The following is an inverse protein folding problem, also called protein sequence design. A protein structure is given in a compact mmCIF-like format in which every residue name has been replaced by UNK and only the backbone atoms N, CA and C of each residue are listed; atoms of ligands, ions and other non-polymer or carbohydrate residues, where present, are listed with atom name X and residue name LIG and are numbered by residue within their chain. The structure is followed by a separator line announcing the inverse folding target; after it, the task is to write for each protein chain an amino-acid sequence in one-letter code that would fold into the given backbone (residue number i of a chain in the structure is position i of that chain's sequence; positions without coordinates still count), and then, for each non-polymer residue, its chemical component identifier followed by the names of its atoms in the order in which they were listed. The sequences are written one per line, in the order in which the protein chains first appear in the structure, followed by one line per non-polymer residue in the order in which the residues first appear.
data_IF_449866524245
#
_entry.id   IF_449866524245
#
_cell.length_a   1.000
_cell.length_b   1.000
_cell.length_c   1.000
_cell.angle_alpha   90.00
_cell.angle_beta   90.00
_cell.angle_gamma   90.00
#
_symmetry.space_group_name_H-M   'P 1'
#
loop_
_entity.id
_entity.type
_entity.pdbx_description
1 polymer ?
#
# COMPACT_ATOMS: atom_id res chain seq x y z
N UNK A 1 1.29 1.41 24.84
CA UNK A 1 2.14 2.72 25.15
C UNK A 1 2.58 3.18 23.56
N UNK A 2 2.97 4.79 22.93
CA UNK A 2 3.24 5.16 21.67
C UNK A 2 4.69 4.95 21.76
N UNK A 3 4.90 4.13 20.33
CA UNK A 3 6.83 3.84 20.52
C UNK A 3 7.42 5.04 19.88
N UNK A 4 8.58 5.29 20.46
CA UNK A 4 9.32 6.31 20.01
C UNK A 4 10.09 6.20 19.21
N UNK A 5 10.49 7.12 18.38
CA UNK A 5 10.94 7.29 17.13
C UNK A 5 12.13 8.96 17.73
N UNK A 6 13.49 8.74 18.63
CA UNK A 6 14.19 9.65 18.36
C UNK A 6 15.06 9.83 17.05
N UNK A 7 15.26 11.15 16.64
CA UNK A 7 15.51 11.91 15.59
C UNK A 7 16.96 12.96 16.35
N UNK A 8 17.92 12.59 15.52
CA UNK A 8 19.32 13.63 15.66
C UNK A 8 20.18 14.07 14.31
N UNK A 9 19.67 15.05 14.33
CA UNK A 9 21.14 15.45 12.79
C UNK A 9 22.05 16.90 13.68
N UNK A 10 22.81 17.16 13.21
CA UNK A 10 23.62 17.96 13.26
C UNK A 10 23.11 19.49 12.68
N UNK A 11 22.22 19.19 12.01
CA UNK A 11 21.38 20.50 11.47
C UNK A 11 19.70 20.54 12.62
N UNK A 12 19.66 20.90 13.09
CA UNK A 12 18.31 21.12 14.02
C UNK A 12 17.41 21.41 13.35
N UNK A 13 17.35 22.34 12.01
CA UNK A 13 15.94 22.46 11.22
C UNK A 13 15.65 21.26 10.48
N UNK A 14 16.75 19.95 10.23
CA UNK A 14 16.61 19.02 9.68
C UNK A 14 15.41 18.08 10.20
N UNK A 15 16.20 17.97 11.26
CA UNK A 15 15.55 17.36 12.65
C UNK A 15 14.07 17.79 12.79
N UNK A 16 13.70 19.02 13.20
CA UNK A 16 12.60 19.39 13.92
C UNK A 16 11.56 19.35 12.79
N UNK A 17 12.10 19.82 11.49
CA UNK A 17 10.82 19.18 10.38
C UNK A 17 10.46 17.94 9.84
N UNK A 18 11.68 16.90 10.00
CA UNK A 18 11.39 15.38 9.66
C UNK A 18 10.19 15.54 10.54
N UNK A 19 10.57 15.49 12.33
CA UNK A 19 9.06 15.16 13.25
C UNK A 19 7.98 15.78 12.74
N UNK A 20 8.24 16.74 12.65
CA UNK A 20 6.66 17.73 12.06
C UNK A 20 6.10 16.79 10.77
N UNK A 21 6.81 17.30 9.46
CA UNK A 21 5.75 16.31 8.82
C UNK A 21 5.78 14.69 9.07
N UNK A 22 6.71 13.95 9.57
CA UNK A 22 6.38 12.65 10.32
C UNK A 22 4.81 12.72 11.28
N UNK A 23 4.88 13.46 11.84
CA UNK A 23 3.81 13.24 13.27
C UNK A 23 2.67 14.39 12.57
N UNK A 24 2.49 14.61 11.38
CA UNK A 24 1.66 15.59 10.70
C UNK A 24 0.52 13.59 9.87
N UNK A 25 1.40 12.98 9.71
CA UNK A 25 0.93 11.41 9.02
C UNK A 25 0.62 10.45 10.02
N UNK A 26 -0.87 10.52 10.23
CA UNK A 26 -1.24 9.34 11.40
C UNK A 26 -0.81 8.09 10.37
N UNK A 27 -0.44 7.81 9.87
CA UNK A 27 0.60 6.24 8.57
C UNK A 27 1.61 5.88 9.86
N UNK A 28 2.18 6.47 10.38
CA UNK A 28 3.32 6.03 11.40
C UNK A 28 2.97 5.99 12.77
N UNK A 29 3.42 4.50 13.14
CA UNK A 29 3.19 4.55 14.20
C UNK A 29 4.22 4.62 15.53
N UNK A 30 5.03 5.40 15.38
CA UNK A 30 5.90 6.14 16.45
C UNK A 30 5.49 7.92 16.52
N UNK A 31 5.69 8.05 17.84
CA UNK A 31 5.82 9.42 18.15
C UNK A 31 7.33 10.16 17.69
N UNK A 32 7.38 11.02 17.08
CA UNK A 32 8.53 11.14 16.45
C UNK A 32 9.16 12.71 17.01
N UNK A 33 10.02 11.99 17.78
CA UNK A 33 10.74 13.38 18.77
C UNK A 33 12.13 14.28 17.96
N UNK A 34 12.53 15.57 17.88
CA UNK A 34 13.41 15.74 17.21
C UNK A 34 14.43 15.84 18.39
N UNK A 35 15.37 15.63 18.58
CA UNK A 35 16.69 16.11 19.13
C UNK A 35 17.69 17.41 18.55
N UNK A 36 18.11 18.58 19.25
CA UNK A 36 19.00 19.04 18.52
C UNK A 36 20.25 19.02 19.27
N UNK A 37 20.45 18.41 20.90
CA UNK A 37 21.50 18.38 21.36
C UNK A 37 21.92 16.99 21.74
N UNK A 38 23.16 16.53 21.85
CA UNK A 38 23.10 15.20 22.09
C UNK A 38 23.53 14.56 23.77
N UNK A 39 23.44 15.70 24.29
CA UNK A 39 23.42 15.64 26.12
C UNK A 39 21.83 15.20 25.99
N UNK A 40 20.81 15.87 25.49
CA UNK A 40 19.30 16.35 25.94
C UNK A 40 18.37 14.63 25.44
N UNK A 41 19.50 14.21 24.17
CA UNK A 41 18.91 13.07 23.89
C UNK A 41 19.91 11.68 24.74
N UNK A 42 20.72 11.49 24.91
CA UNK A 42 21.62 10.86 26.03
C UNK A 42 20.32 10.76 27.27
N UNK A 43 20.18 12.30 27.76
CA UNK A 43 19.52 12.18 29.05
C UNK A 43 17.95 11.52 29.04
N UNK A 44 17.04 11.81 27.68
CA UNK A 44 16.24 11.26 27.32
C UNK A 44 16.03 9.59 27.27
N UNK A 45 16.99 9.11 26.24
CA UNK A 45 17.20 7.38 26.60
C UNK A 45 16.97 7.02 28.01
N UNK A 46 17.60 7.36 28.83
CA UNK A 46 17.82 7.15 30.41
C UNK A 46 16.89 7.00 31.08
N UNK A 47 15.66 7.82 30.99
CA UNK A 47 14.54 7.80 31.47
C UNK A 47 12.98 7.21 30.39
N UNK A 48 13.45 6.86 29.26
CA UNK A 48 12.51 6.39 28.10
C UNK A 48 12.88 5.70 27.24
N UNK A 49 12.12 4.59 26.89
CA UNK A 49 12.32 3.85 26.06
C UNK A 49 12.47 4.31 24.13
N UNK A 50 13.74 4.09 23.82
CA UNK A 50 13.55 4.16 22.65
C UNK A 50 13.75 3.31 21.43
N UNK A 51 12.53 3.47 20.53
CA UNK A 51 12.22 2.27 19.64
C UNK A 51 13.18 2.10 18.39
N UNK A 52 13.20 3.43 18.05
CA UNK A 52 14.14 3.60 16.48
C UNK A 52 14.84 4.89 16.78
N UNK A 53 16.15 4.99 16.61
CA UNK A 53 17.44 6.52 17.17
C UNK A 53 17.45 6.28 15.38
N UNK A 54 17.07 7.52 14.55
CA UNK A 54 17.91 8.19 13.75
C UNK A 54 18.72 9.33 13.92
N UNK A 55 19.65 8.74 13.19
CA UNK A 55 20.51 9.48 13.33
C UNK A 55 21.71 10.01 12.49
N UNK A 56 22.51 11.06 12.50
CA UNK A 56 23.19 11.93 11.75
C UNK A 56 25.12 10.78 11.71
N UNK A 57 25.15 9.92 10.23
CA UNK A 57 26.29 9.41 10.57
C UNK A 57 27.32 9.68 10.62
N UNK A 58 27.78 11.21 10.88
CA UNK A 58 28.66 11.88 11.46
C UNK A 58 28.82 11.42 12.96
N UNK A 59 28.21 10.97 13.87
CA UNK A 59 27.92 10.94 15.12
C UNK A 59 28.68 9.70 15.67
N UNK A 60 29.90 9.72 16.51
CA UNK A 60 30.61 8.26 16.66
C UNK A 60 29.67 7.36 17.51
N UNK A 61 30.12 6.37 17.21
CA UNK A 61 29.45 5.00 17.65
C UNK A 61 29.40 4.78 18.83
N UNK A 62 30.45 5.47 19.84
CA UNK A 62 30.35 5.15 21.63
C UNK A 62 29.08 6.15 21.70
N UNK A 63 29.18 6.98 21.57
CA UNK A 63 27.93 8.43 21.51
C UNK A 63 26.52 7.98 21.08
N UNK A 64 26.54 7.18 20.28
CA UNK A 64 25.22 6.27 20.05
C UNK A 64 24.87 5.04 21.11
N UNK A 65 25.70 3.97 20.75
CA UNK A 65 25.55 3.16 21.84
C UNK A 65 25.34 3.17 23.28
N UNK A 66 25.84 4.47 24.02
CA UNK A 66 25.53 5.11 24.85
C UNK A 66 23.84 5.95 25.56
N UNK A 67 23.51 5.60 24.51
CA UNK A 67 21.86 5.96 24.31
C UNK A 67 21.18 4.84 24.78
N UNK A 68 21.02 3.38 23.90
CA UNK A 68 20.55 2.53 24.80
C UNK A 68 19.36 2.07 23.48
N UNK A 69 18.86 3.10 22.58
CA UNK A 69 18.31 2.69 21.27
C UNK A 69 17.69 1.15 21.19
N UNK A 70 16.52 0.48 20.66
CA UNK A 70 16.20 -0.77 20.12
C UNK A 70 16.84 -1.06 19.12
N UNK A 71 16.67 0.01 18.08
CA UNK A 71 17.22 0.11 16.76
C UNK A 71 17.65 0.75 16.24
N UNK A 72 19.01 1.18 15.57
CA UNK A 72 19.29 2.50 15.16
C UNK A 72 19.76 2.77 13.82
N UNK A 73 19.21 3.19 13.23
CA UNK A 73 19.13 3.86 11.66
C UNK A 73 20.38 5.28 11.62
N UNK A 74 21.19 4.99 10.15
CA UNK A 74 22.06 6.20 10.52
C UNK A 74 21.72 6.99 8.92
N UNK A 75 21.82 8.46 9.03
CA UNK A 75 21.38 9.40 8.31
C UNK A 75 22.55 9.80 7.60
N UNK A 76 23.23 9.31 6.09
CA UNK A 76 23.87 9.21 5.17
C UNK A 76 23.25 10.60 4.15
N UNK A 77 24.40 11.66 4.14
CA UNK A 77 24.45 12.87 3.54
C UNK A 77 24.99 12.66 1.66
N UNK A 78 25.91 11.04 1.65
CA UNK A 78 26.44 10.93 0.59
C UNK A 78 25.99 9.55 -0.45
N UNK A 79 26.63 9.10 -1.35
CA UNK A 79 26.36 8.19 -1.92
C UNK A 79 26.29 6.55 -1.02
N UNK A 80 24.70 5.85 -1.31
CA UNK A 80 24.39 5.01 -0.57
C UNK A 80 25.47 4.13 0.04
N UNK A 81 25.95 3.76 1.07
CA UNK A 81 26.27 3.06 1.73
C UNK A 81 25.37 2.38 2.37
N UNK A 82 25.37 0.85 2.77
CA UNK A 82 24.28 -0.35 3.23
C UNK A 82 24.72 -0.14 4.48
N UNK A 83 25.64 0.34 5.01
CA UNK A 83 25.67 0.35 6.63
C UNK A 83 27.18 1.34 6.86
N UNK A 84 26.57 1.98 7.95
CA UNK A 84 28.14 2.56 8.66
C UNK A 84 28.11 2.20 10.02
N UNK A 85 29.44 1.98 10.58
CA UNK A 85 29.64 1.70 11.65
C UNK A 85 28.89 -0.06 12.21
N UNK A 86 28.06 -0.77 11.47
CA UNK A 86 27.30 -1.82 11.24
C UNK A 86 26.26 -1.32 11.25
N UNK A 87 25.88 0.12 11.35
CA UNK A 87 24.43 0.43 11.50
C UNK A 87 23.61 0.46 9.91
N UNK A 88 22.33 0.42 9.77
CA UNK A 88 22.14 0.16 8.26
C UNK A 88 21.63 1.49 8.51
N UNK A 89 21.77 1.91 6.98
CA UNK A 89 22.03 3.80 6.81
C UNK A 89 21.00 4.31 5.26
N UNK A 90 20.24 5.28 5.55
CA UNK A 90 19.03 6.17 4.80
C UNK A 90 19.76 7.03 4.35
N UNK A 91 19.22 7.30 3.00
CA UNK A 91 20.06 8.67 2.77
C UNK A 91 19.14 9.97 2.87
N UNK A 92 19.56 10.78 3.54
CA UNK A 92 19.15 11.81 4.20
C UNK A 92 18.34 12.51 3.20
N UNK A 93 18.93 13.34 2.34
CA UNK A 93 18.03 13.98 1.26
C UNK A 93 17.31 13.71 0.38
N UNK A 94 16.31 12.79 0.83
CA UNK A 94 15.02 12.34 -0.33
C UNK A 94 13.80 12.39 0.26
N UNK A 95 12.24 12.02 -0.25
CA UNK A 95 11.35 12.53 0.24
C UNK A 95 10.94 11.92 1.37
N UNK A 96 10.14 12.45 2.62
CA UNK A 96 10.25 11.89 3.42
C UNK A 96 9.36 10.89 3.74
N UNK A 97 8.47 10.57 3.33
CA UNK A 97 7.43 9.40 2.70
C UNK A 97 8.73 8.03 2.37
N UNK A 98 9.89 8.61 1.75
CA UNK A 98 10.99 7.55 1.42
C UNK A 98 12.16 6.97 2.43
N UNK A 99 11.70 7.74 2.68
CA UNK A 99 13.07 7.98 4.36
C UNK A 99 12.23 7.41 5.24
N UNK A 100 10.89 7.41 5.37
CA UNK A 100 10.21 7.03 6.59
C UNK A 100 10.09 5.39 6.63
N UNK A 101 9.28 4.94 5.31
CA UNK A 101 9.71 3.92 4.60
C UNK A 101 10.70 2.85 4.40
N UNK A 102 11.97 3.45 4.34
CA UNK A 102 13.80 2.50 4.58
C UNK A 102 13.67 2.40 6.00
N UNK A 103 13.40 3.52 6.70
CA UNK A 103 13.76 3.46 8.12
C UNK A 103 12.67 2.18 8.88
N UNK A 104 11.51 2.42 8.19
CA UNK A 104 10.79 1.39 9.53
C UNK A 104 11.00 -0.29 8.38
N UNK A 105 12.02 0.14 7.12
CA UNK A 105 12.34 -1.66 6.66
C UNK A 105 13.59 -2.01 7.43
N UNK A 106 14.35 -1.15 7.94
CA UNK A 106 15.46 -1.48 8.53
C UNK A 106 15.34 -2.04 9.75
N UNK A 107 13.87 -1.24 10.82
CA UNK A 107 13.29 -1.46 12.00
C UNK A 107 12.85 -2.63 11.69
N UNK A 108 11.97 -3.76 10.74
CA UNK A 108 11.58 -4.48 10.55
C UNK A 108 13.04 -6.02 10.61
N UNK A 109 13.49 -5.33 10.15
CA UNK A 109 14.87 -6.59 10.04
C UNK A 109 15.43 -6.92 11.52
N UNK A 110 14.87 -5.91 12.04
CA UNK A 110 15.77 -6.36 13.76
C UNK A 110 14.85 -7.23 13.99
N UNK A 111 15.60 -7.97 15.27
CA UNK A 111 15.29 -9.09 15.99
C UNK A 111 14.20 -8.92 16.51
N UNK A 112 13.74 -7.82 17.53
CA UNK A 112 13.01 -7.27 18.51
C UNK A 112 11.25 -6.60 17.30
N UNK A 113 11.15 -7.05 17.39
CA UNK A 113 10.02 -7.04 16.36
C UNK A 113 8.97 -7.97 17.07
N UNK A 114 8.37 -6.97 18.08
CA UNK A 114 7.00 -7.21 18.59
C UNK A 114 5.94 -6.97 17.47
N UNK A 115 5.02 -7.33 17.16
CA UNK A 115 3.49 -7.26 16.34
C UNK A 115 3.01 -6.79 16.57
N UNK A 116 2.45 -5.46 15.90
CA UNK A 116 1.27 -4.86 16.11
C UNK A 116 0.46 -4.84 15.67
N UNK A 117 -0.66 -5.45 16.18
CA UNK A 117 -1.78 -5.71 16.05
C UNK A 117 -2.48 -4.66 15.39
N UNK A 118 -3.19 -3.79 14.73
CA UNK A 118 -4.53 -2.52 14.52
C UNK A 118 -5.86 -3.61 14.70
N UNK A 119 -6.44 -3.72 15.64
CA UNK A 119 -7.42 -4.16 16.23
C UNK A 119 -9.14 -3.01 15.35
N UNK A 120 -8.60 -3.24 14.44
CA UNK A 120 -9.73 -2.01 13.44
C UNK A 120 -11.03 -3.36 13.07
N UNK A 121 -12.10 -2.72 12.74
CA UNK A 121 -12.98 -3.07 11.33
C UNK A 121 -12.70 -3.78 10.70
N UNK A 122 -13.03 -5.33 10.21
CA UNK A 122 -12.60 -6.07 8.81
C UNK A 122 -12.86 -4.56 7.73
N UNK A 123 -11.87 -4.71 6.94
CA UNK A 123 -11.71 -3.45 5.64
C UNK A 123 -13.08 -4.19 4.78
N UNK A 124 -13.32 -3.53 3.67
CA UNK A 124 -14.13 -3.78 2.93
C UNK A 124 -13.55 -4.23 1.92
N UNK A 125 -13.57 -5.13 0.72
CA UNK A 125 -12.64 -5.44 -0.50
C UNK A 125 -13.63 -5.52 -1.49
N UNK A 126 -13.19 -4.88 -2.19
CA UNK A 126 -13.95 -4.42 -3.39
C UNK A 126 -13.35 -4.39 -4.82
N UNK A 127 -13.50 -5.61 -5.35
CA UNK A 127 -13.53 -6.08 -6.75
C UNK A 127 -13.50 -5.44 -7.79
N UNK A 128 -12.52 -5.37 -8.81
CA UNK A 128 -12.95 -4.89 -10.13
C UNK A 128 -12.38 -6.09 -11.19
N UNK A 129 -13.77 -6.79 -11.60
CA UNK A 129 -12.96 -7.60 -12.88
C UNK A 129 -13.87 -7.66 -13.81
N UNK A 130 -14.15 -7.84 -15.13
CA UNK A 130 -14.69 -8.57 -15.90
C UNK A 130 -14.25 -9.28 -16.88
N UNK A 131 -14.41 -10.38 -17.48
CA UNK A 131 -14.36 -10.92 -18.75
C UNK A 131 -13.88 -10.58 -19.89
N UNK A 132 -14.43 -9.14 -20.07
CA UNK A 132 -14.13 -8.47 -21.40
C UNK A 132 -12.76 -7.62 -21.14
N UNK A 133 -11.78 -7.33 -22.14
CA UNK A 133 -10.72 -6.88 -22.18
C UNK A 133 -11.28 -5.24 -22.15
N UNK A 134 -10.13 -4.24 -22.04
CA UNK A 134 -10.59 -3.06 -22.33
C UNK A 134 -11.20 -2.38 -21.93
N UNK A 135 -12.11 -2.51 -20.92
CA UNK A 135 -13.40 -1.87 -20.33
C UNK A 135 -13.06 -1.46 -19.06
N UNK A 136 -12.18 -0.45 -18.93
CA UNK A 136 -11.62 0.54 -18.38
C UNK A 136 -11.76 0.00 -16.65
N UNK A 137 -11.12 -1.44 -16.40
CA UNK A 137 -10.88 -1.68 -14.92
C UNK A 137 -10.08 -1.26 -14.05
N UNK A 138 -9.15 -0.94 -14.70
CA UNK A 138 -8.05 -0.40 -13.71
C UNK A 138 -8.12 0.85 -13.56
N UNK A 139 -8.96 1.53 -14.81
CA UNK A 139 -9.41 3.07 -14.74
C UNK A 139 -10.14 3.61 -13.38
N UNK A 140 -11.46 2.33 -13.36
CA UNK A 140 -12.37 2.29 -12.52
C UNK A 140 -11.75 2.08 -10.81
N UNK A 141 -11.02 1.35 -10.77
CA UNK A 141 -10.36 0.89 -9.42
C UNK A 141 -9.76 1.58 -9.08
N UNK A 142 -8.72 2.50 -9.53
CA UNK A 142 -8.16 3.93 -9.48
C UNK A 142 -8.87 4.65 -9.20
N UNK A 143 -9.86 5.28 -9.82
CA UNK A 143 -11.06 6.20 -9.66
C UNK A 143 -11.98 6.18 -8.44
N UNK A 144 -12.29 4.64 -8.26
CA UNK A 144 -13.36 4.31 -6.90
C UNK A 144 -11.97 4.35 -5.63
N UNK A 145 -10.69 3.93 -5.80
CA UNK A 145 -9.73 3.57 -4.69
C UNK A 145 -9.48 5.10 -4.20
N UNK A 146 -9.24 6.30 -5.39
CA UNK A 146 -9.09 7.97 -4.71
C UNK A 146 -10.36 8.20 -4.11
N UNK A 147 -11.50 8.18 -4.58
CA UNK A 147 -12.80 8.75 -3.88
C UNK A 147 -12.99 8.48 -2.93
N UNK A 148 -12.83 6.69 -2.93
CA UNK A 148 -12.98 6.26 -1.12
C UNK A 148 -11.16 7.34 -0.13
N UNK A 149 -10.81 7.38 -0.53
CA UNK A 149 -9.53 7.48 0.30
C UNK A 149 -9.78 8.89 0.83
N UNK A 150 -10.89 9.69 0.59
CA UNK A 150 -11.27 11.25 0.87
C UNK A 150 -11.40 10.68 2.18
N UNK A 151 -12.32 9.89 2.91
CA UNK A 151 -13.17 9.62 3.96
C UNK A 151 -12.53 8.55 4.43
N UNK A 152 -11.61 7.21 4.26
CA UNK A 152 -11.17 6.57 4.82
C UNK A 152 -9.48 5.91 4.34
N UNK A 153 -9.06 4.89 5.03
CA UNK A 153 -7.84 4.48 4.67
C UNK A 153 -8.32 3.77 3.34
N UNK A 154 -7.38 3.66 2.43
CA UNK A 154 -7.70 2.74 1.24
C UNK A 154 -6.19 2.03 1.00
N UNK A 155 -6.20 0.83 0.60
CA UNK A 155 -5.23 0.36 -0.08
C UNK A 155 -5.62 -0.75 -1.22
N UNK A 156 -5.29 0.27 -2.44
CA UNK A 156 -4.82 -0.49 -3.80
C UNK A 156 -4.33 -1.52 -4.45
N UNK A 157 -4.78 -2.46 -5.05
CA UNK A 157 -3.66 -3.52 -5.58
C UNK A 157 -4.23 -4.09 -6.92
N UNK A 158 -3.15 -3.76 -8.06
CA UNK A 158 -3.21 -4.45 -9.23
C UNK A 158 -2.79 -6.06 -9.40
N UNK A 159 -3.49 -6.76 -9.71
CA UNK A 159 -3.25 -8.26 -9.98
C UNK A 159 -3.16 -8.74 -10.75
N UNK A 160 -2.24 -7.69 -11.86
CA UNK A 160 -2.66 -7.58 -13.46
C UNK A 160 -0.97 -8.05 -13.78
N UNK A 161 -0.31 -8.76 -14.87
CA UNK A 161 1.04 -9.13 -15.20
C UNK A 161 1.87 -7.71 -15.76
N UNK A 162 1.38 -6.40 -16.38
CA UNK A 162 1.29 -5.43 -16.55
C UNK A 162 0.40 -4.47 -16.20
N UNK A 163 0.53 -4.14 -15.14
CA UNK A 163 -0.45 -3.25 -14.36
C UNK A 163 -0.34 -1.56 -14.89
N UNK A 164 1.25 -0.99 -15.24
CA UNK A 164 1.73 -0.02 -15.97
C UNK A 164 1.03 1.33 -14.57
N UNK A 165 0.81 0.92 -13.96
CA UNK A 165 0.42 2.46 -12.48
C UNK A 165 1.55 2.74 -12.08
N UNK A 166 2.49 1.88 -11.92
CA UNK A 166 4.11 2.54 -11.31
C UNK A 166 4.45 3.33 -12.44
N UNK A 167 4.20 3.36 -14.17
CA UNK A 167 5.05 4.13 -15.19
C UNK A 167 3.99 5.33 -14.82
N UNK A 168 2.36 5.17 -14.51
CA UNK A 168 1.88 6.35 -14.89
C UNK A 168 1.80 7.58 -13.58
N UNK A 169 2.15 7.32 -12.72
CA UNK A 169 2.53 7.80 -11.29
C UNK A 169 3.87 8.15 -11.85
N UNK A 170 4.66 7.93 -12.35
CA UNK A 170 6.21 8.71 -12.56
C UNK A 170 6.80 7.99 -11.25
N UNK A 171 6.91 6.99 -10.79
CA UNK A 171 7.58 6.34 -9.23
C UNK A 171 8.16 5.34 -9.42
N UNK A 172 9.36 5.46 -8.91
CA UNK A 172 10.57 4.32 -9.14
C UNK A 172 10.50 3.60 -7.39
N UNK A 173 9.88 2.36 -7.76
CA UNK A 173 9.25 1.27 -6.46
C UNK A 173 10.44 0.30 -6.02
N UNK A 174 11.35 0.04 -5.03
CA UNK A 174 12.61 -0.70 -4.44
C UNK A 174 11.48 -2.10 -4.25
N UNK A 175 9.85 -1.89 -3.49
CA UNK A 175 9.20 -2.94 -2.97
C UNK A 175 8.23 -3.06 -4.25
N UNK A 176 7.51 -4.38 -4.04
CA UNK A 176 6.33 -4.45 -4.90
C UNK A 176 5.36 -6.15 -3.88
N UNK A 177 4.39 -6.39 -4.93
CA UNK A 177 3.51 -7.43 -4.37
C UNK A 177 4.35 -8.59 -4.08
N UNK A 178 5.34 -8.93 -4.52
CA UNK A 178 6.27 -10.00 -4.54
C UNK A 178 6.93 -9.95 -3.14
N UNK A 179 7.18 -9.18 -2.57
CA UNK A 179 7.74 -8.77 -1.39
C UNK A 179 6.50 -9.04 -0.12
N UNK A 180 5.88 -8.65 -0.39
CA UNK A 180 4.41 -9.02 0.11
C UNK A 180 4.37 -10.44 0.78
N UNK A 181 3.88 -10.95 -0.52
CA UNK A 181 4.05 -12.42 -0.88
C UNK A 181 4.67 -13.24 -0.37
N UNK A 182 6.16 -12.96 -0.44
CA UNK A 182 7.00 -13.92 0.72
C UNK A 182 6.90 -12.82 1.66
N UNK A 183 6.83 -12.31 2.59
CA UNK A 183 6.39 -12.33 3.87
C UNK A 183 5.19 -12.74 4.50
N UNK A 184 4.07 -12.86 3.75
CA UNK A 184 2.94 -13.49 3.99
C UNK A 184 3.13 -14.88 4.04
N UNK A 185 3.95 -16.06 2.75
CA UNK A 185 4.54 -17.04 3.00
C UNK A 185 5.09 -17.53 4.32
N UNK A 186 5.82 -16.58 4.61
CA UNK A 186 6.81 -16.82 6.01
C UNK A 186 6.04 -16.98 7.10
N UNK A 187 4.95 -16.13 7.20
CA UNK A 187 4.00 -16.53 7.91
C UNK A 187 4.02 -14.96 8.79
N UNK A 188 5.03 -13.71 8.24
CA UNK A 188 5.89 -12.40 9.05
C UNK A 188 5.19 -11.50 8.19
N UNK A 189 4.29 -11.51 7.83
CA UNK A 189 3.67 -10.14 7.33
C UNK A 189 2.80 -9.72 8.36
N UNK A 190 3.39 -8.51 8.78
CA UNK A 190 3.24 -7.80 9.68
C UNK A 190 2.30 -6.44 9.48
N UNK A 191 1.98 -5.57 10.11
CA UNK A 191 1.65 -4.50 9.90
C UNK A 191 2.82 -3.17 9.58
N UNK A 192 3.81 -3.56 10.16
CA UNK A 192 5.02 -2.62 10.22
C UNK A 192 5.69 -3.23 8.80
N UNK A 193 5.88 -4.31 8.09
CA UNK A 193 6.62 -4.93 7.18
C UNK A 193 5.49 -4.34 5.75
N UNK A 194 4.30 -4.59 5.95
CA UNK A 194 3.43 -3.75 4.81
C UNK A 194 3.68 -2.24 4.27
N UNK A 195 3.51 -1.50 5.88
CA UNK A 195 4.32 -0.08 5.95
C UNK A 195 5.19 0.46 5.29
N UNK A 196 6.55 -0.54 5.10
CA UNK A 196 7.98 -0.62 4.56
C UNK A 196 7.43 -0.97 3.37
N UNK A 197 6.53 -1.86 2.72
CA UNK A 197 6.33 -1.68 1.01
C UNK A 197 5.26 -0.84 0.51
N UNK A 198 4.91 -0.31 1.40
CA UNK A 198 3.24 0.41 0.41
C UNK A 198 3.74 1.73 0.38
N UNK A 199 3.58 1.71 -0.85
CA UNK A 199 3.57 3.72 -1.43
C UNK A 199 1.85 4.23 -1.37
N UNK A 200 2.19 5.43 -1.62
CA UNK A 200 0.57 6.62 -1.52
C UNK A 200 0.93 7.46 -2.91
N UNK A 201 0.27 7.75 -3.43
CA UNK A 201 -0.18 8.10 -4.32
C UNK A 201 -1.46 9.53 -4.28
N UNK A 202 -1.38 10.34 -3.85
CA UNK A 202 -2.36 11.22 -3.42
C UNK A 202 -2.59 10.95 -1.99
N UNK A 203 -3.52 10.58 -1.78
CA UNK A 203 -4.83 10.30 -0.48
C UNK A 203 -4.67 8.49 -0.44
N UNK A 204 -4.74 7.59 -1.51
CA UNK A 204 -4.85 6.37 -1.82
C UNK A 204 -3.35 5.68 -1.70
N UNK A 205 -3.27 4.50 -0.55
CA UNK A 205 -2.30 4.12 -0.76
C UNK A 205 -2.06 2.39 -1.84
N UNK A 206 -0.96 2.33 -2.15
CA UNK A 206 -0.84 1.20 -3.22
C UNK A 206 0.74 0.44 -3.21
N UNK A 207 0.05 -0.99 -3.02
CA UNK A 207 1.18 -1.92 -3.09
C UNK A 207 2.03 -1.93 -4.76
N UNK A 208 2.86 -1.51 -5.33
CA UNK A 208 3.48 -2.04 -6.59
C UNK A 208 3.08 -2.92 -6.94
N UNK A 209 2.74 -3.28 -8.59
CA UNK A 209 2.41 -4.51 -9.22
C UNK A 209 4.00 -5.09 -8.86
N UNK A 210 3.53 -6.53 -9.32
CA UNK A 210 4.67 -7.48 -9.62
C UNK A 210 5.78 -6.95 -10.43
N UNK A 211 7.45 -7.23 -10.57
CA UNK A 211 7.75 -6.88 -11.34
C UNK A 211 7.79 -7.68 -12.32
N UNK A 212 7.95 -9.21 -11.68
CA UNK A 212 8.09 -10.24 -12.56
C UNK A 212 6.47 -10.96 -12.87
N UNK A 213 5.95 -10.88 -13.78
CA UNK A 213 5.03 -11.70 -13.79
C UNK A 213 4.78 -13.31 -13.64
N UNK A 214 5.93 -13.98 -13.43
CA UNK A 214 6.10 -15.32 -12.66
C UNK A 214 6.03 -15.42 -11.35
N UNK A 215 6.15 -14.17 -10.82
CA UNK A 215 5.49 -14.09 -9.67
C UNK A 215 4.07 -14.60 -8.99
N UNK A 216 3.15 -13.39 -9.83
CA UNK A 216 1.76 -13.78 -9.90
C UNK A 216 1.45 -15.38 -10.12
N UNK A 217 1.86 -15.78 -11.80
CA UNK A 217 1.56 -17.30 -12.03
C UNK A 217 2.21 -18.50 -10.48
N UNK A 218 2.88 -18.12 -9.66
CA UNK A 218 3.57 -19.20 -8.81
C UNK A 218 1.88 -18.96 -7.93
N UNK A 219 1.25 -17.81 -7.91
CA UNK A 219 0.32 -17.96 -6.60
C UNK A 219 -0.91 -18.52 -7.21
N UNK A 220 -1.47 -19.41 -5.94
CA UNK A 220 -2.89 -19.85 -5.88
C UNK A 220 -3.90 -19.15 -5.52
N UNK A 221 -4.24 -19.56 -5.77
CA UNK A 221 -6.35 -18.30 -6.30
C UNK A 221 -6.72 -18.11 -4.09
N UNK A 222 -6.20 -19.49 -3.95
CA UNK A 222 -6.59 -19.82 -2.34
C UNK A 222 -5.30 -18.94 -1.77
N UNK A 223 -4.28 -19.23 -1.98
CA UNK A 223 -3.09 -18.25 -1.28
C UNK A 223 -3.71 -16.51 -1.28
N UNK A 224 -3.92 -16.01 -2.63
CA UNK A 224 -4.28 -14.74 -2.88
C UNK A 224 -5.84 -14.31 -2.13
N UNK A 225 -6.70 -15.29 -2.08
CA UNK A 225 -7.71 -15.00 -1.42
C UNK A 225 -7.71 -14.77 0.11
N UNK A 226 -6.68 -15.74 0.82
CA UNK A 226 -6.21 -15.68 2.46
C UNK A 226 -5.10 -14.55 2.55
N UNK A 227 -4.49 -13.99 1.43
CA UNK A 227 -4.04 -12.42 1.79
C UNK A 227 -4.74 -11.70 1.95
N UNK A 228 -5.80 -11.72 0.79
CA UNK A 228 -6.40 -10.66 0.96
C UNK A 228 -7.76 -10.26 2.40
N UNK A 229 -8.11 -11.64 2.79
CA UNK A 229 -8.83 -11.86 3.92
C UNK A 229 -7.92 -10.68 4.76
N UNK A 230 -6.20 -11.54 4.70
CA UNK A 230 -5.54 -10.91 5.89
C UNK A 230 -5.32 -9.12 6.02
N UNK A 231 -4.67 -9.17 4.34
CA UNK A 231 -4.50 -7.79 4.56
C UNK A 231 -6.16 -6.77 5.07
N UNK A 232 -7.10 -7.40 5.07
CA UNK A 232 -8.39 -6.44 5.23
C UNK A 232 -8.83 -7.12 6.89
N UNK A 233 -8.15 -8.01 7.79
CA UNK A 233 -8.48 -8.10 8.52
C UNK A 233 -7.47 -7.49 9.60
N UNK A 234 -6.40 -7.03 9.36
CA UNK A 234 -4.99 -7.01 10.36
C UNK A 234 -4.31 -5.59 10.03
N UNK A 235 -4.09 -5.42 8.79
CA UNK A 235 -3.64 -3.97 8.29
C UNK A 235 -4.39 -2.92 8.70
N UNK A 236 -5.23 -2.59 9.29
CA UNK A 236 -5.77 -1.07 9.44
C UNK A 236 -6.26 -0.42 8.43
N UNK A 237 -6.88 -0.88 7.46
CA UNK A 237 -7.30 0.08 6.19
C UNK A 237 -8.79 -0.21 6.63
N UNK A 238 -9.86 0.61 5.86
CA UNK A 238 -11.42 0.25 5.47
C UNK A 238 -11.60 -0.38 4.65
N UNK A 239 -10.77 0.21 3.18
CA UNK A 239 -11.42 -0.56 2.16
C UNK A 239 -9.75 -0.79 1.65
N UNK A 240 -9.73 -2.08 0.71
CA UNK A 240 -9.10 -2.68 -0.05
C UNK A 240 -9.98 -2.73 -1.81
N UNK A 241 -9.24 -2.10 -2.58
CA UNK A 241 -9.61 -1.95 -4.05
C UNK A 241 -8.71 -3.05 -4.91
N UNK A 242 -9.81 -4.24 -5.20
CA UNK A 242 -8.52 -4.71 -5.64
C UNK A 242 -8.77 -4.77 -7.15
N UNK A 243 -8.06 -4.15 -8.48
CA UNK A 243 -7.86 -4.56 -9.65
C UNK A 243 -7.78 -6.09 -10.17
N UNK A 244 -8.64 -6.91 -10.19
CA UNK A 244 -8.76 -8.39 -10.78
C UNK A 244 -8.43 -8.49 -12.63
N UNK A 245 -7.20 -8.51 -12.89
CA UNK A 245 -6.34 -8.67 -14.29
C UNK A 245 -6.78 -9.73 -14.88
N UNK A 246 -6.06 -10.57 -14.70
CA UNK A 246 -6.27 -11.84 -15.71
C UNK A 246 -5.60 -13.15 -14.73
N UNK A 247 -6.53 -13.52 -13.83
CA UNK A 247 -5.67 -14.29 -12.43
C UNK A 247 -5.46 -16.07 -13.08
N UNK A 248 -6.02 -16.01 -14.43
CA UNK A 248 -6.01 -17.42 -14.96
C UNK A 248 -7.20 -18.73 -14.05
N UNK A 249 -6.83 -19.55 -13.78
CA UNK A 249 -7.27 -20.63 -12.52
C UNK A 249 -7.61 -20.27 -10.89
N UNK A 250 -6.99 -19.08 -10.49
CA UNK A 250 -7.36 -18.17 -9.45
C UNK A 250 -8.80 -16.95 -9.28
N UNK A 251 -9.54 -17.06 -10.40
CA UNK A 251 -10.44 -15.87 -10.06
C UNK A 251 -11.24 -16.80 -9.01
N UNK A 252 -11.94 -17.36 -8.40
CA UNK A 252 -13.15 -17.85 -7.96
C UNK A 252 -12.92 -17.42 -6.39
N UNK A 253 -11.49 -17.74 -6.02
CA UNK A 253 -11.13 -17.24 -5.02
C UNK A 253 -10.73 -16.33 -4.49
N UNK A 254 -9.97 -15.43 -5.16
CA UNK A 254 -10.11 -13.69 -5.29
C UNK A 254 -11.24 -13.41 -5.08
N UNK A 255 -12.21 -13.60 -6.29
CA UNK A 255 -13.89 -12.94 -6.52
C UNK A 255 -14.79 -13.57 -5.10
N UNK A 256 -14.50 -14.61 -4.59
CA UNK A 256 -14.81 -14.78 -3.16
C UNK A 256 -14.66 -14.36 -2.11
N UNK A 257 -13.45 -14.11 -2.11
CA UNK A 257 -12.94 -12.79 -0.79
C UNK A 257 -13.32 -11.49 -1.12
N UNK A 258 -13.83 -11.37 -2.30
CA UNK A 258 -14.51 -9.53 -2.33
C UNK A 258 -15.58 -10.08 -1.76
N UNK A 259 -16.18 -8.58 -1.08
CA UNK A 259 -17.28 -8.02 -0.44
C UNK A 259 -18.13 -7.56 -1.99
N UNK A 260 -18.03 -6.93 -2.79
CA UNK A 260 -18.52 -6.85 -3.78
C UNK A 260 -17.75 -6.97 -5.01
N UNK A 261 -18.07 -7.20 -6.21
CA UNK A 261 -17.48 -7.39 -7.52
C UNK A 261 -18.02 -6.20 -8.50
N UNK A 262 -17.64 -4.97 -8.83
CA UNK A 262 -17.88 -4.18 -9.82
C UNK A 262 -17.23 -4.48 -11.02
N UNK A 263 -18.26 -4.94 -12.13
CA UNK A 263 -17.99 -5.78 -13.12
C UNK A 263 -18.28 -4.79 -14.83
N UNK A 264 -16.91 -3.41 -14.71
CA UNK A 264 -17.98 -3.07 -16.38
C UNK A 264 -17.88 -4.07 -17.42
N UNK A 265 -19.08 -3.31 -18.13
CA UNK A 265 -19.77 -4.32 -19.23
C UNK A 265 -20.06 -3.33 -20.72
N UNK A 266 -19.81 -3.93 -21.53
CA UNK A 266 -20.18 -3.18 -22.86
C UNK A 266 -20.73 -4.05 -23.86
N UNK A 267 -21.61 -3.23 -24.67
CA UNK A 267 -22.84 -3.37 -25.22
C UNK A 267 -22.68 -3.87 -26.78
N UNK A 268 -21.48 -4.83 -27.05
CA UNK A 268 -20.98 -5.36 -28.06
C UNK A 268 -21.45 -6.77 -27.63
N UNK A 269 -21.67 -7.55 -29.50
CA UNK A 269 -22.15 -8.74 -29.10
C UNK A 269 -21.01 -9.94 -28.79
N UNK A 270 -19.66 -9.27 -28.63
CA UNK A 270 -18.39 -10.26 -27.92
C UNK A 270 -18.57 -10.02 -26.70
N UNK A 271 -18.70 -8.84 -26.09
CA UNK A 271 -18.70 -8.60 -25.03
C UNK A 271 -19.80 -9.18 -24.00
N UNK A 272 -21.09 -9.24 -25.03
CA UNK A 272 -22.24 -10.12 -23.95
C UNK A 272 -22.04 -11.86 -24.30
N UNK A 273 -21.60 -12.11 -25.30
CA UNK A 273 -20.78 -13.77 -25.38
C UNK A 273 -20.27 -13.98 -24.45
N UNK A 274 -18.99 -13.16 -23.72
CA UNK A 274 -18.12 -13.54 -22.57
C UNK A 274 -18.89 -13.32 -21.06
N UNK A 275 -19.84 -12.43 -21.28
CA UNK A 275 -20.68 -12.36 -19.95
C UNK A 275 -21.58 -13.65 -19.73
N UNK A 276 -22.19 -14.32 -21.14
CA UNK A 276 -22.69 -14.99 -20.66
C UNK A 276 -22.06 -16.27 -20.35
N UNK A 277 -20.98 -16.92 -20.89
CA UNK A 277 -19.80 -17.53 -20.47
C UNK A 277 -19.24 -17.48 -19.06
N UNK A 278 -19.23 -16.01 -18.52
CA UNK A 278 -19.13 -16.08 -17.15
C UNK A 278 -20.10 -16.92 -16.42
N UNK A 279 -20.74 -15.95 -16.64
CA UNK A 279 -22.10 -16.27 -15.88
C UNK A 279 -23.15 -18.33 -15.93
N UNK A 280 -22.72 -18.70 -17.26
CA UNK A 280 -22.83 -20.32 -17.19
C UNK A 280 -21.87 -20.67 -16.45
N UNK A 281 -20.58 -20.42 -16.34
CA UNK A 281 -19.45 -21.13 -15.65
C UNK A 281 -19.50 -20.95 -14.16
N UNK A 282 -20.15 -19.41 -13.43
CA UNK A 282 -20.59 -19.60 -12.27
C UNK A 282 -21.51 -20.83 -11.70
N UNK A 283 -22.69 -20.79 -12.41
CA UNK A 283 -23.68 -21.86 -12.58
C UNK A 283 -23.31 -22.89 -12.39
N UNK A 284 -22.17 -23.56 -13.72
CA UNK A 284 -21.56 -25.06 -13.36
C UNK A 284 -20.58 -25.21 -12.36
N UNK A 285 -20.06 -24.10 -11.49
CA UNK A 285 -19.40 -24.97 -10.18
C UNK A 285 -19.74 -24.30 -8.95
N UNK A 286 -21.21 -24.22 -8.94
CA UNK A 286 -22.14 -23.92 -7.90
C UNK A 286 -21.59 -22.59 -7.18
N UNK A 287 -21.33 -21.97 -7.48
CA UNK A 287 -20.94 -20.31 -6.84
C UNK A 287 -21.67 -19.15 -7.14
N UNK A 288 -23.10 -19.41 -6.65
CA UNK A 288 -23.88 -18.47 -6.21
C UNK A 288 -23.80 -17.12 -5.48
N UNK A 289 -23.06 -17.36 -4.44
CA UNK A 289 -22.18 -16.58 -3.45
C UNK A 289 -21.23 -15.17 -4.28
N UNK A 290 -20.68 -15.87 -5.85
CA UNK A 290 -19.98 -15.01 -6.16
C UNK A 290 -21.15 -13.79 -7.17
N UNK A 291 -21.70 -14.55 -7.47
CA UNK A 291 -22.87 -14.10 -8.71
C UNK A 291 -23.96 -13.03 -7.79
N UNK A 292 -23.99 -12.83 -6.56
CA UNK A 292 -24.73 -12.35 -6.05
C UNK A 292 -24.02 -10.90 -5.36
N UNK A 293 -22.36 -11.09 -5.21
CA UNK A 293 -21.52 -10.11 -5.24
C UNK A 293 -21.37 -9.43 -6.54
N UNK A 294 -21.51 -9.82 -7.55
CA UNK A 294 -21.30 -8.92 -8.52
C UNK A 294 -22.43 -7.97 -9.09
N UNK A 295 -21.87 -6.42 -9.57
CA UNK A 295 -22.36 -5.35 -9.74
C UNK A 295 -22.05 -5.31 -11.32
N UNK A 296 -23.07 -5.27 -12.32
CA UNK A 296 -22.27 -4.97 -13.70
C UNK A 296 -22.83 -3.71 -13.67
N UNK A 297 -21.61 -2.85 -14.36
CA UNK A 297 -21.26 -1.30 -14.50
C UNK A 297 -21.36 -1.03 -15.72
N UNK A 298 -21.72 0.13 -16.18
CA UNK A 298 -22.01 0.69 -17.70
C UNK A 298 -21.24 1.96 -17.42
N UNK A 299 -19.81 1.72 -17.71
CA UNK A 299 -19.32 3.12 -17.31
C UNK A 299 -19.53 4.37 -18.44
N UNK A 300 -19.35 5.52 -18.26
CA UNK A 300 -18.85 6.62 -19.34
C UNK A 300 -18.00 6.28 -20.38
N UNK A 301 -17.98 6.03 -21.75
CA UNK A 301 -16.92 5.77 -22.47
C UNK A 301 -16.63 7.23 -23.15
N UNK A 302 -15.40 7.88 -22.82
CA UNK A 302 -15.15 9.22 -23.50
C UNK A 302 -13.58 8.55 -24.54
N UNK A 303 -13.65 9.35 -25.85
CA UNK A 303 -12.57 9.06 -26.68
C UNK A 303 -11.27 10.20 -25.63
N UNK A 304 -11.31 11.08 -25.41
CA UNK A 304 -10.23 12.15 -24.60
C UNK A 304 -9.79 11.29 -23.46
N UNK A 305 -9.31 9.98 -24.14
CA UNK A 305 -7.69 9.76 -22.86
C UNK A 305 -6.76 10.71 -22.95
N UNK A 306 -7.07 11.72 -22.34
CA UNK A 306 -5.98 12.55 -22.59
C UNK A 306 -4.38 12.54 -22.94
N UNK A 307 -3.24 13.24 -22.56
CA UNK A 307 -1.77 12.78 -22.32
C UNK A 307 -1.65 12.46 -20.83
N UNK A 308 -0.56 11.37 -21.29
CA UNK A 308 -0.13 10.42 -20.30
C UNK A 308 -0.01 11.29 -18.91
N UNK A 309 0.66 12.24 -18.72
CA UNK A 309 1.03 13.00 -17.80
C UNK A 309 -0.18 13.65 -16.90
N UNK A 310 -1.43 13.78 -17.74
CA UNK A 310 -2.98 14.24 -16.97
C UNK A 310 -3.53 13.31 -17.04
N UNK A 311 -3.54 12.20 -17.53
CA UNK A 311 -4.59 10.63 -17.18
C UNK A 311 -5.12 11.06 -16.19
N UNK A 312 -4.27 10.53 -15.05
CA UNK A 312 -4.57 10.07 -13.95
C UNK A 312 -5.94 11.30 -13.16
N UNK A 313 -5.12 12.50 -13.17
CA UNK A 313 -6.43 13.21 -12.89
C UNK A 313 -7.44 13.41 -13.74
N UNK A 314 -7.63 12.85 -15.17
CA UNK A 314 -8.77 13.28 -15.78
C UNK A 314 -9.56 12.17 -15.34
N UNK A 315 -9.33 10.96 -14.87
CA UNK A 315 -9.84 9.92 -14.17
C UNK A 315 -10.78 10.25 -13.12
N UNK A 316 -10.15 11.60 -12.27
CA UNK A 316 -10.89 12.26 -10.93
C UNK A 316 -11.93 12.92 -11.02
N UNK A 317 -10.97 13.85 -12.13
CA UNK A 317 -12.22 15.31 -12.17
C UNK A 317 -13.28 15.42 -13.42
N UNK A 318 -13.36 13.88 -14.28
CA UNK A 318 -13.76 13.69 -15.81
C UNK A 318 -15.34 12.61 -14.87
N UNK A 319 -15.89 12.60 -16.69
CA UNK A 319 -17.11 11.55 -16.28
C UNK A 319 -16.96 10.83 -15.43
N UNK A 320 -16.02 9.85 -15.74
CA UNK A 320 -15.53 8.40 -14.41
C UNK A 320 -15.95 8.97 -13.35
N UNK A 321 -14.79 9.89 -13.15
CA UNK A 321 -15.10 10.41 -11.44
C UNK A 321 -16.37 10.56 -11.05
N UNK A 322 -17.07 11.38 -11.85
CA UNK A 322 -18.30 12.01 -11.74
C UNK A 322 -19.53 10.63 -11.63
N UNK A 323 -19.53 10.09 -12.14
CA UNK A 323 -19.88 8.22 -12.41
C UNK A 323 -20.20 7.96 -11.03
N UNK A 324 -18.31 7.07 -10.42
CA UNK A 324 -18.01 7.42 -9.21
C UNK A 324 -18.45 7.76 -8.22
N UNK A 325 -18.36 8.79 -8.48
CA UNK A 325 -19.54 9.73 -6.91
C UNK A 325 -20.88 9.34 -7.13
N UNK A 326 -21.60 9.48 -7.72
CA UNK A 326 -22.61 8.98 -8.01
C UNK A 326 -23.09 7.31 -7.55
N UNK A 327 -22.39 6.58 -8.16
CA UNK A 327 -22.51 4.90 -7.24
C UNK A 327 -22.38 4.92 -6.34
N UNK A 328 -21.03 5.67 -5.34
CA UNK A 328 -20.88 5.70 -3.96
C UNK A 328 -21.78 6.40 -3.46
N UNK A 329 -22.46 7.32 -3.75
CA UNK A 329 -24.05 7.69 -2.73
C UNK A 329 -25.16 6.42 -2.75
N UNK A 330 -24.95 6.03 -3.83
CA UNK A 330 -26.08 4.52 -3.73
C UNK A 330 -25.78 3.48 -3.02
N UNK A 331 -24.50 3.44 -2.33
CA UNK A 331 -24.00 1.84 -1.48
C UNK A 331 -24.46 2.16 -0.01
N UNK A 332 -24.91 1.32 0.40
CA UNK A 332 -25.66 1.00 1.91
C UNK A 332 -24.96 1.51 3.03
N UNK A 333 -23.49 1.33 2.60
CA UNK A 333 -22.71 0.66 3.83
C UNK A 333 -21.34 2.01 3.83
N UNK A 334 -21.52 3.64 2.96
CA UNK A 334 -21.21 4.97 3.33
C UNK A 334 -21.63 5.58 4.69
#
# INVERSE_FOLDING_TARGET
MEKIMAVYDVDPAYARRFADVTNQKERVPFDVIPFTSMEALQEYGKKHKIEILLISSTVPREQVEAIGAGSVVTLAEGEIVKSVDSYPSVYKYQAADSLIREVIGCYCESPEEAGLVVRGRKARILGIYSPIGRCLKTSLALTLGQQLARDGKVLYLGLDAFAGFSRLIGNSCKNDLSDVLYFFRQGDLTVMRLRSIVYTWQEMDYLPPVRYPEDLEQITGEEMGKLLEKLALEMGYEYLVVDVGRPGGSLLPILGACDIVYMPVKEDGISAARLEELDEYLEMVERPDIQEKIRRVKLPYHNDFGRRETYLEQLLWGQLGDYVRQMLKGVPWR
#
